data_IF_004341759481
#
_entry.id   IF_004341759481
#
_cell.length_a   1.000
_cell.length_b   1.000
_cell.length_c   1.000
_cell.angle_alpha   90.00
_cell.angle_beta   90.00
_cell.angle_gamma   90.00
#
_symmetry.space_group_name_H-M   'P 1'
#
loop_
_entity.id
_entity.type
_entity.pdbx_description
1 polymer ?
#
# COMPACT_ATOMS: atom_id res chain seq x y z
N UNK A 1 -14.58 4.33 16.14
CA UNK A 1 -14.66 3.97 17.44
C UNK A 1 -15.28 3.18 18.32
N UNK A 2 -16.70 3.18 17.93
CA UNK A 2 -17.45 2.03 18.65
C UNK A 2 -17.01 0.92 18.76
N UNK A 3 -16.90 0.21 17.28
CA UNK A 3 -16.31 -0.70 17.15
C UNK A 3 -15.18 -1.23 17.85
N UNK A 4 -14.07 -0.62 17.77
CA UNK A 4 -12.70 -0.65 18.33
C UNK A 4 -13.16 -1.09 20.18
N UNK A 5 -14.30 -0.22 20.80
CA UNK A 5 -14.19 -0.63 22.24
C UNK A 5 -15.10 -1.43 21.97
N UNK A 6 -15.91 -2.17 21.57
CA UNK A 6 -17.05 -3.11 21.63
C UNK A 6 -15.57 -4.88 21.30
N UNK A 7 -14.90 -4.65 20.48
CA UNK A 7 -13.57 -5.58 20.62
C UNK A 7 -12.34 -5.12 21.75
N UNK A 8 -12.19 -4.27 22.50
CA UNK A 8 -10.84 -3.89 23.04
C UNK A 8 -12.17 -3.38 23.88
N UNK A 9 -12.81 -4.08 24.76
CA UNK A 9 -13.59 -3.23 26.23
C UNK A 9 -12.43 -2.72 27.35
N UNK A 10 -11.79 -3.42 27.44
CA UNK A 10 -10.25 -2.96 28.78
C UNK A 10 -9.56 -1.93 28.01
N UNK A 11 -9.79 -1.75 26.94
CA UNK A 11 -8.73 -0.33 26.08
C UNK A 11 -9.39 0.01 25.61
N UNK A 12 -10.25 0.96 26.13
CA UNK A 12 -11.02 2.58 25.46
C UNK A 12 -9.92 3.07 24.53
N UNK A 13 -10.58 3.60 23.33
CA UNK A 13 -9.68 3.94 22.32
C UNK A 13 -9.50 5.59 22.72
N UNK A 14 -10.79 5.94 23.69
CA UNK A 14 -10.29 7.31 24.39
C UNK A 14 -9.33 7.70 25.31
N UNK A 15 -8.73 6.27 25.54
CA UNK A 15 -7.78 6.47 26.66
C UNK A 15 -6.29 6.23 25.62
N UNK A 16 -6.29 5.97 24.59
CA UNK A 16 -4.87 6.42 23.90
C UNK A 16 -4.99 7.72 23.04
N UNK A 17 -6.00 8.00 23.29
CA UNK A 17 -6.39 9.70 22.72
C UNK A 17 -5.33 10.74 24.14
N UNK A 18 -6.25 10.24 25.00
CA UNK A 18 -5.29 10.86 26.42
C UNK A 18 -3.82 11.10 26.53
N UNK A 19 -3.32 10.07 26.34
CA UNK A 19 -2.13 9.06 26.13
C UNK A 19 -1.27 9.98 25.21
N UNK A 20 -2.22 9.91 23.81
CA UNK A 20 -1.32 11.17 22.46
C UNK A 20 -1.07 12.58 23.09
N UNK A 21 -2.14 13.02 23.63
CA UNK A 21 -1.76 14.49 24.23
C UNK A 21 -0.56 14.39 24.82
N UNK A 22 -0.50 13.53 25.44
CA UNK A 22 1.06 13.72 26.74
C UNK A 22 1.85 13.49 25.97
N UNK A 23 1.94 12.64 24.64
CA UNK A 23 3.23 12.48 24.36
C UNK A 23 3.81 13.45 22.94
N UNK A 24 2.89 14.41 22.84
CA UNK A 24 2.95 15.11 21.75
C UNK A 24 2.60 15.37 20.35
N UNK A 25 1.95 16.04 19.54
CA UNK A 25 2.31 15.46 18.38
C UNK A 25 2.83 14.96 16.96
N UNK A 26 4.43 15.43 17.57
CA UNK A 26 5.52 14.75 16.30
C UNK A 26 5.54 13.53 16.92
N UNK A 27 5.60 12.68 17.88
CA UNK A 27 6.04 11.73 17.98
C UNK A 27 4.48 10.17 17.45
N UNK A 28 3.31 10.88 17.35
CA UNK A 28 2.48 10.66 16.83
C UNK A 28 2.57 10.66 15.32
N UNK A 29 2.84 11.27 14.63
CA UNK A 29 3.05 11.78 13.32
C UNK A 29 4.50 10.60 12.91
N UNK A 30 5.46 10.86 13.63
CA UNK A 30 6.86 10.43 14.02
C UNK A 30 6.23 8.09 13.76
N UNK A 31 5.10 8.07 14.45
CA UNK A 31 5.23 6.71 14.19
C UNK A 31 4.14 6.06 13.59
N UNK A 32 3.35 7.25 12.64
CA UNK A 32 1.97 7.32 11.87
C UNK A 32 3.08 7.09 10.14
N UNK A 33 4.42 7.71 10.22
CA UNK A 33 5.21 7.59 9.01
C UNK A 33 5.98 6.19 8.96
N UNK A 34 6.26 6.25 10.32
CA UNK A 34 7.08 4.63 9.80
C UNK A 34 6.36 3.50 9.55
N UNK A 35 5.35 3.82 10.29
CA UNK A 35 3.95 2.37 10.36
C UNK A 35 3.93 2.40 8.40
N UNK A 36 3.39 4.21 7.91
CA UNK A 36 3.20 3.91 6.67
C UNK A 36 4.41 3.48 5.47
N UNK A 37 5.57 4.41 5.86
CA UNK A 37 6.57 3.63 5.44
C UNK A 37 7.11 1.91 5.40
N UNK A 38 6.95 1.67 6.36
CA UNK A 38 6.76 0.10 6.31
C UNK A 38 5.71 -0.68 5.14
N UNK A 39 5.09 0.02 5.02
CA UNK A 39 3.69 -0.14 3.94
C UNK A 39 4.16 -0.22 2.01
N UNK A 40 5.13 0.84 2.45
CA UNK A 40 5.27 1.59 1.02
C UNK A 40 6.56 0.49 0.87
N UNK A 41 6.69 -0.99 0.50
CA UNK A 41 7.99 -1.87 -0.13
C UNK A 41 7.43 -2.34 -1.36
N UNK A 42 8.34 -2.98 -1.88
CA UNK A 42 8.17 -4.10 -2.42
C UNK A 42 7.60 -5.12 -1.77
N UNK A 43 6.60 -6.20 -2.65
CA UNK A 43 5.72 -7.00 -1.35
C UNK A 43 5.32 -8.06 -2.33
N UNK A 44 4.59 -9.13 -2.26
CA UNK A 44 4.33 -10.16 -2.85
C UNK A 44 3.15 -10.49 -2.46
N UNK A 45 1.86 -10.67 -2.87
CA UNK A 45 0.43 -10.39 -1.92
C UNK A 45 0.11 -8.83 -1.36
N UNK A 46 -0.73 -9.41 -0.38
CA UNK A 46 -1.44 -8.44 0.43
C UNK A 46 -2.43 -7.34 -0.60
N UNK A 47 -2.48 -5.82 -0.30
CA UNK A 47 -3.16 -4.97 -0.72
C UNK A 47 -2.11 -4.54 -1.53
N UNK A 48 -2.54 -4.16 -2.90
CA UNK A 48 -2.16 -3.10 -3.90
C UNK A 48 -1.56 -1.90 -3.71
N UNK A 49 -0.57 -1.27 -4.01
CA UNK A 49 -1.00 0.45 -4.02
C UNK A 49 -0.68 1.16 -5.41
N UNK A 50 -1.86 1.83 -4.74
CA UNK A 50 -1.96 2.46 -6.08
C UNK A 50 -2.10 4.15 -5.15
N UNK A 51 -0.94 4.78 -6.51
CA UNK A 51 -0.59 6.20 -6.06
C UNK A 51 -1.67 7.16 -6.43
N UNK A 52 -2.26 6.74 -7.63
CA UNK A 52 -3.99 7.09 -8.17
C UNK A 52 -4.98 6.55 -7.22
N UNK A 53 -6.05 6.76 -7.98
CA UNK A 53 -7.66 5.69 -7.79
C UNK A 53 -7.33 4.10 -8.39
N UNK A 54 -8.24 3.72 -7.54
CA UNK A 54 -7.71 1.96 -8.18
C UNK A 54 -8.83 1.56 -9.38
N UNK A 55 -8.55 1.04 -10.35
CA UNK A 55 -8.77 1.57 -11.97
C UNK A 55 -9.97 -0.14 -11.31
N UNK A 56 -10.10 -1.00 -10.60
CA UNK A 56 -10.36 -1.45 -10.23
C UNK A 56 -12.35 -0.84 -10.11
N UNK A 57 -12.26 -0.15 -9.02
CA UNK A 57 -13.81 1.25 -8.93
C UNK A 57 -14.11 1.60 -10.14
N UNK A 58 -13.54 1.50 -11.42
CA UNK A 58 -14.14 2.65 -12.31
C UNK A 58 -14.16 1.38 -13.91
N UNK A 59 -14.06 0.44 -13.55
CA UNK A 59 -13.99 -0.80 -14.35
C UNK A 59 -14.65 -1.97 -14.05
N UNK A 60 -15.23 -2.30 -14.53
CA UNK A 60 -16.17 -3.34 -14.29
C UNK A 60 -15.63 -5.04 -14.38
N UNK A 61 -14.77 -4.77 -15.46
CA UNK A 61 -14.48 -6.02 -16.27
C UNK A 61 -12.79 -6.24 -15.39
N UNK A 62 -12.53 -5.45 -14.37
CA UNK A 62 -11.21 -5.36 -13.58
C UNK A 62 -11.54 -6.02 -11.98
N UNK A 63 -13.14 -5.86 -11.39
CA UNK A 63 -13.74 -5.90 -10.35
C UNK A 63 -12.76 -7.41 -9.67
N UNK A 64 -13.08 -8.38 -10.52
CA UNK A 64 -12.33 -9.33 -10.13
C UNK A 64 -10.88 -10.02 -9.76
N UNK A 65 -10.24 -9.25 -10.19
CA UNK A 65 -8.62 -9.44 -10.22
C UNK A 65 -8.48 -8.70 -8.67
N UNK A 66 -8.44 -9.33 -7.76
CA UNK A 66 -8.71 -9.25 -6.45
C UNK A 66 -7.51 -9.53 -5.71
N UNK A 67 -6.51 -10.32 -5.93
CA UNK A 67 -5.29 -11.33 -6.04
C UNK A 67 -4.26 -10.14 -6.64
N UNK A 68 -3.52 -9.25 -5.52
CA UNK A 68 -2.34 -9.16 -5.74
C UNK A 68 -1.23 -10.01 -6.33
N UNK A 69 -0.55 -10.15 -6.86
CA UNK A 69 0.80 -11.05 -7.11
C UNK A 69 1.71 -10.17 -6.79
N UNK A 70 2.38 -9.00 -7.07
CA UNK A 70 3.37 -8.26 -6.82
C UNK A 70 2.84 -6.88 -6.62
N UNK A 71 3.52 -6.07 -5.83
CA UNK A 71 3.70 -4.50 -6.03
C UNK A 71 5.26 -4.17 -5.85
N UNK A 72 5.36 -3.53 -6.63
CA UNK A 72 6.81 -2.69 -6.78
C UNK A 72 6.95 -1.06 -6.87
N UNK A 73 7.40 -0.56 -6.26
CA UNK A 73 7.72 0.53 -5.36
C UNK A 73 8.94 1.48 -6.38
N UNK A 74 8.46 2.94 -6.41
CA UNK A 74 9.50 3.64 -7.05
C UNK A 74 10.87 3.64 -5.72
N UNK A 75 11.65 3.31 -5.85
CA UNK A 75 13.04 3.34 -4.84
C UNK A 75 14.23 3.88 -5.51
N UNK A 76 15.29 5.01 -4.86
CA UNK A 76 16.83 5.25 -4.95
C UNK A 76 17.20 5.01 -3.85
N UNK A 77 18.51 4.71 -3.77
CA UNK A 77 19.57 5.02 -2.85
C UNK A 77 19.32 6.63 -2.37
N UNK A 78 18.77 7.24 -2.54
CA UNK A 78 18.68 8.81 -1.76
C UNK A 78 19.17 9.47 -3.07
N UNK A 79 19.87 9.80 -3.85
CA UNK A 79 20.43 10.40 -4.72
C UNK A 79 20.15 10.54 -6.22
N UNK A 80 19.00 10.88 -6.60
CA UNK A 80 18.08 10.99 -7.33
C UNK A 80 18.65 12.23 -8.64
N UNK A 81 19.81 12.69 -8.34
CA UNK A 81 20.43 13.39 -9.32
C UNK A 81 21.80 13.01 -10.28
N UNK A 82 21.65 11.54 -9.73
CA UNK A 82 22.75 10.97 -9.95
C UNK A 82 22.48 10.00 -11.15
N UNK A 83 22.47 9.99 -12.21
CA UNK A 83 22.07 8.98 -13.64
C UNK A 83 22.71 7.62 -13.26
N UNK A 84 23.53 7.71 -12.27
CA UNK A 84 24.35 5.96 -11.88
C UNK A 84 23.60 5.38 -11.12
N UNK A 85 22.98 6.34 -9.90
CA UNK A 85 22.33 5.86 -8.79
C UNK A 85 21.56 4.66 -8.97
N UNK A 86 21.38 3.31 -8.41
CA UNK A 86 20.19 2.44 -8.24
C UNK A 86 19.11 2.88 -8.12
N UNK A 87 18.00 2.55 -9.45
CA UNK A 87 16.96 3.61 -9.09
C UNK A 87 15.64 2.16 -9.44
N UNK A 88 14.71 2.39 -9.06
CA UNK A 88 13.74 1.93 -9.76
C UNK A 88 12.59 2.86 -9.73
N UNK A 89 11.89 3.21 -11.10
CA UNK A 89 11.40 4.69 -10.99
C UNK A 89 10.04 4.76 -11.78
N UNK A 90 8.88 4.46 -11.59
CA UNK A 90 7.56 4.52 -12.28
C UNK A 90 7.03 6.02 -12.13
N UNK A 91 7.49 6.00 -13.85
CA UNK A 91 6.96 7.15 -13.52
C UNK A 91 7.48 8.57 -13.09
N UNK A 92 6.99 9.52 -12.17
CA UNK A 92 7.37 10.63 -11.07
C UNK A 92 7.41 9.57 -9.76
N UNK A 93 7.89 8.80 -9.09
CA UNK A 93 7.41 7.97 -7.99
C UNK A 93 6.68 7.21 -7.99
N UNK A 94 5.94 6.91 -8.59
CA UNK A 94 4.93 6.06 -8.50
C UNK A 94 5.04 4.41 -8.32
N UNK A 95 4.22 4.13 -8.43
CA UNK A 95 3.86 1.95 -8.18
C UNK A 95 3.75 1.26 -9.19
N UNK A 96 4.04 -0.21 -9.46
CA UNK A 96 3.28 -1.01 -10.36
C UNK A 96 2.66 -2.23 -9.83
N UNK A 97 1.33 -2.82 -9.88
CA UNK A 97 1.09 -3.20 -9.36
C UNK A 97 0.53 -5.00 -10.56
N UNK A 98 0.38 -5.90 -10.32
CA UNK A 98 0.44 -7.23 -10.81
C UNK A 98 -0.81 -7.91 -10.24
N UNK A 99 -1.56 -7.83 -11.13
CA UNK A 99 -3.43 -8.54 -10.42
C UNK A 99 -3.66 -9.37 -11.00
N UNK A 100 -4.30 -10.58 -10.63
CA UNK A 100 -4.65 -11.44 -10.89
C UNK A 100 -6.24 -11.95 -10.19
N UNK A 101 -7.36 -12.73 -10.97
CA UNK A 101 -7.87 -13.39 -10.09
C UNK A 101 -7.98 -15.00 -9.40
N UNK A 102 -8.40 -14.99 -8.10
CA UNK A 102 -8.77 -15.98 -7.29
C UNK A 102 -8.85 -17.19 -8.57
N UNK A 103 -9.25 -17.22 -9.05
CA UNK A 103 -9.52 -18.79 -10.04
C UNK A 103 -8.24 -18.92 -11.04
N UNK A 104 -7.98 -17.94 -11.49
CA UNK A 104 -6.66 -17.69 -12.66
C UNK A 104 -5.63 -18.18 -11.39
N UNK A 105 -5.32 -18.21 -10.15
CA UNK A 105 -4.46 -18.39 -9.25
C UNK A 105 -4.47 -19.48 -9.24
N UNK A 106 -5.68 -20.28 -8.41
CA UNK A 106 -5.95 -21.31 -8.41
C UNK A 106 -5.50 -22.44 -9.95
N UNK A 107 -5.50 -22.35 -10.25
CA UNK A 107 -5.31 -23.29 -12.28
C UNK A 107 -4.22 -22.62 -12.60
N UNK A 108 -3.27 -21.66 -11.91
CA UNK A 108 -1.96 -20.84 -12.25
C UNK A 108 -1.69 -20.62 -13.81
N UNK A 109 -2.87 -19.99 -14.07
CA UNK A 109 -2.68 -19.60 -15.33
C UNK A 109 -2.53 -18.05 -15.26
N UNK A 110 -1.59 -18.09 -15.58
CA UNK A 110 -0.91 -15.84 -15.76
C UNK A 110 -1.29 -15.77 -17.05
N UNK A 111 -1.90 -16.20 -17.88
CA UNK A 111 -1.81 -15.61 -19.08
C UNK A 111 -2.88 -14.60 -19.64
N UNK A 112 -3.54 -14.01 -18.05
CA UNK A 112 -4.35 -12.72 -18.00
C UNK A 112 -4.15 -11.96 -17.04
N UNK A 113 -2.74 -11.88 -16.48
CA UNK A 113 -2.54 -10.94 -15.37
C UNK A 113 -2.39 -10.19 -16.15
N UNK A 114 -2.73 -8.67 -14.88
CA UNK A 114 -2.99 -7.89 -15.34
C UNK A 114 -1.82 -6.99 -14.75
N UNK A 115 -1.30 -5.95 -15.29
CA UNK A 115 -0.21 -4.81 -14.86
C UNK A 115 -0.49 -2.99 -15.22
N UNK A 116 -0.86 -2.72 -13.81
CA UNK A 116 -1.18 -1.55 -13.50
C UNK A 116 0.14 -0.93 -13.14
N UNK A 117 0.45 0.27 -13.53
CA UNK A 117 0.81 1.45 -13.02
C UNK A 117 0.70 2.66 -12.83
N UNK A 118 0.84 3.33 -11.95
CA UNK A 118 0.32 4.96 -11.70
C UNK A 118 1.65 5.46 -11.18
N UNK A 119 1.33 6.97 -11.04
CA UNK A 119 2.32 8.02 -10.70
C UNK A 119 1.37 9.58 -10.59
N UNK A 120 2.03 10.25 -9.88
CA UNK A 120 1.95 11.48 -9.60
C UNK A 120 0.28 11.79 -9.72
#
# INVERSE_FOLDING_TARGET
VDTWNELYPETPIEDYFDEIDELGEDRVTDTIDRETEDQLTHKIGGEPIFTQNDPRDFADDLRDYTVNLLTMISVSDGNWADPNAPAIMWGDVGTANWLITPEQLKNRDFSQVIFEWSCC
#
